data_IF_629518076559
#
_entry.id   IF_629518076559
#
_cell.length_a   1.000
_cell.length_b   1.000
_cell.length_c   1.000
_cell.angle_alpha   90.00
_cell.angle_beta   90.00
_cell.angle_gamma   90.00
#
_symmetry.space_group_name_H-M   'P 1'
#
loop_
_entity.id
_entity.type
_entity.pdbx_description
1 polymer ?
#
# COMPACT_ATOMS: atom_id res chain seq x y z
N UNK A 1 -8.71 -0.45 -19.57
CA UNK A 1 -7.77 -0.27 -19.01
C UNK A 1 -6.55 -1.13 -20.22
N UNK A 2 -5.13 -0.05 -20.36
CA UNK A 2 -4.48 -0.47 -20.89
C UNK A 2 -3.11 -0.87 -20.85
N UNK A 3 -3.31 -3.05 -20.57
CA UNK A 3 -2.40 -3.34 -19.92
C UNK A 3 -0.97 -2.71 -20.30
N UNK A 4 -0.78 -2.98 -21.32
CA UNK A 4 0.47 -2.91 -22.26
C UNK A 4 1.19 -1.14 -21.73
N UNK A 5 0.46 -0.63 -21.86
CA UNK A 5 0.71 0.53 -21.66
C UNK A 5 0.48 1.37 -20.60
N UNK A 6 0.17 0.75 -19.23
CA UNK A 6 0.96 0.77 -18.35
C UNK A 6 1.89 0.13 -17.72
N UNK A 7 2.21 -1.28 -18.16
CA UNK A 7 3.46 -1.70 -17.74
C UNK A 7 4.58 -1.17 -18.29
N UNK A 8 4.46 -0.70 -19.82
CA UNK A 8 5.70 0.23 -20.24
C UNK A 8 6.09 1.52 -19.59
N UNK A 9 4.72 2.59 -19.41
CA UNK A 9 4.98 3.46 -18.23
C UNK A 9 5.77 3.11 -17.25
N UNK A 10 5.12 2.17 -16.10
CA UNK A 10 6.28 1.28 -15.27
C UNK A 10 7.90 1.02 -15.41
N UNK A 11 8.22 0.61 -16.48
CA UNK A 11 9.21 0.21 -16.65
C UNK A 11 10.52 1.14 -16.95
N UNK A 12 9.47 2.12 -17.77
CA UNK A 12 10.25 3.75 -17.86
C UNK A 12 11.09 4.69 -16.57
N UNK A 13 9.49 4.00 -15.65
CA UNK A 13 9.85 5.80 -14.18
C UNK A 13 10.06 4.12 -12.83
N UNK A 14 9.97 2.99 -13.37
CA UNK A 14 10.64 2.07 -12.32
C UNK A 14 12.04 2.52 -11.70
N UNK A 15 12.98 2.97 -12.36
CA UNK A 15 13.83 3.46 -11.92
C UNK A 15 14.35 5.21 -11.14
N UNK A 16 13.37 5.93 -10.99
CA UNK A 16 13.30 6.38 -10.65
C UNK A 16 12.58 7.16 -9.07
N UNK A 17 11.86 5.92 -8.57
CA UNK A 17 11.28 5.18 -7.60
C UNK A 17 11.29 4.79 -6.47
N UNK A 18 12.75 5.08 -5.66
CA UNK A 18 13.72 4.06 -4.52
C UNK A 18 12.42 3.42 -3.42
N UNK A 19 11.56 4.14 -3.51
CA UNK A 19 10.77 3.15 -2.52
C UNK A 19 9.19 2.62 -3.20
N UNK A 20 9.08 1.67 -3.84
CA UNK A 20 7.68 0.94 -3.83
C UNK A 20 6.56 0.52 -2.44
N UNK A 21 7.39 0.41 -1.51
CA UNK A 21 6.90 -0.22 -0.32
C UNK A 21 5.97 0.98 0.28
N UNK A 22 6.22 1.98 0.17
CA UNK A 22 5.49 3.20 0.49
C UNK A 22 4.95 4.01 -0.94
N UNK A 23 3.52 4.27 -1.54
CA UNK A 23 3.36 4.69 -2.54
C UNK A 23 2.51 5.43 -2.42
N UNK A 24 2.08 6.82 -2.85
CA UNK A 24 0.97 8.27 -2.74
C UNK A 24 0.44 7.59 -3.86
N UNK A 25 -1.05 7.96 -3.64
CA UNK A 25 -1.79 8.43 -5.44
C UNK A 25 -0.83 9.17 -6.36
N UNK A 26 -0.50 10.08 -6.08
CA UNK A 26 0.60 11.42 -7.13
C UNK A 26 1.58 10.19 -7.66
N UNK A 27 2.35 9.18 -6.76
CA UNK A 27 3.42 8.75 -7.49
C UNK A 27 2.95 7.08 -8.43
N UNK A 28 1.55 6.68 -7.62
CA UNK A 28 0.43 5.58 -8.38
C UNK A 28 0.72 6.28 -10.20
N UNK A 29 0.11 7.75 -10.21
CA UNK A 29 -0.43 8.45 -11.58
C UNK A 29 1.18 8.70 -11.97
N UNK A 30 1.72 9.06 -11.31
CA UNK A 30 3.12 9.26 -12.50
C UNK A 30 4.09 7.57 -12.66
N UNK A 31 3.71 6.58 -12.40
CA UNK A 31 3.82 5.46 -12.40
C UNK A 31 3.46 4.64 -13.61
N UNK A 32 1.77 4.60 -13.21
CA UNK A 32 0.98 3.94 -14.09
C UNK A 32 0.01 4.66 -15.21
N UNK A 33 0.14 5.78 -14.66
CA UNK A 33 -0.65 7.25 -15.42
C UNK A 33 -2.07 7.20 -15.17
N UNK A 34 -3.21 7.29 -15.81
CA UNK A 34 -4.37 8.52 -15.01
C UNK A 34 -5.17 7.01 -15.27
N UNK A 35 -5.28 6.02 -16.04
CA UNK A 35 -6.08 4.64 -16.21
C UNK A 35 -6.27 4.13 -14.86
N UNK A 36 -5.03 3.86 -14.23
CA UNK A 36 -4.77 3.16 -13.10
C UNK A 36 -4.87 3.93 -11.99
N UNK A 37 -4.66 4.65 -12.12
CA UNK A 37 -5.32 5.95 -10.57
C UNK A 37 -6.99 5.82 -10.29
N UNK A 38 -7.39 6.45 -12.04
CA UNK A 38 -9.14 6.52 -12.19
C UNK A 38 -9.48 5.12 -11.28
N UNK A 39 -8.87 3.80 -11.66
CA UNK A 39 -9.50 2.64 -11.00
C UNK A 39 -9.23 2.52 -9.86
N UNK A 40 -8.20 2.53 -9.25
CA UNK A 40 -8.02 2.47 -7.94
C UNK A 40 -8.74 3.50 -6.78
N UNK A 41 -9.23 4.77 -7.45
CA UNK A 41 -9.67 5.62 -6.97
C UNK A 41 -11.07 4.78 -6.76
N UNK A 42 -11.69 4.57 -7.77
CA UNK A 42 -13.34 3.80 -8.11
C UNK A 42 -13.38 2.53 -6.97
N UNK A 43 -12.77 1.92 -6.87
CA UNK A 43 -12.38 0.83 -6.00
C UNK A 43 -12.15 1.20 -5.07
N UNK A 44 -11.21 2.17 -4.06
CA UNK A 44 -11.42 2.02 -2.86
C UNK A 44 -12.63 3.31 -2.46
N UNK A 45 -13.71 4.16 -3.54
CA UNK A 45 -14.53 4.59 -3.03
C UNK A 45 -15.48 3.92 -2.94
N UNK A 46 -15.66 2.11 -3.64
CA UNK A 46 -16.75 1.38 -3.39
C UNK A 46 -16.44 0.82 -1.90
N UNK A 47 -15.02 0.48 -1.76
CA UNK A 47 -14.90 -0.13 -0.45
C UNK A 47 -15.34 0.40 0.86
N UNK A 48 -15.32 1.88 0.64
CA UNK A 48 -15.64 2.74 2.00
C UNK A 48 -17.17 2.95 1.63
N UNK A 49 -18.11 2.81 0.62
CA UNK A 49 -19.64 2.70 0.36
C UNK A 49 -20.15 1.78 0.85
N UNK A 50 -19.54 0.53 0.79
CA UNK A 50 -19.66 -0.83 0.87
C UNK A 50 -19.31 -1.59 1.85
N UNK A 51 -18.28 -0.36 2.78
CA UNK A 51 -17.41 -1.04 3.67
C UNK A 51 -17.14 -2.79 3.27
N UNK A 52 -15.83 -2.70 2.61
CA UNK A 52 -15.40 -4.62 2.18
C UNK A 52 -14.81 -4.92 2.64
N UNK A 53 -13.88 -3.75 3.67
CA UNK A 53 -13.04 -4.36 3.86
C UNK A 53 -12.87 -4.84 5.52
N UNK A 54 -14.41 -3.99 5.74
CA UNK A 54 -14.71 -3.73 7.60
C UNK A 54 -15.65 -4.96 7.43
N UNK A 55 -16.56 -5.52 6.52
CA UNK A 55 -17.25 -6.47 6.37
C UNK A 55 -16.56 -7.88 6.68
N UNK A 56 -15.29 -8.05 5.84
CA UNK A 56 -14.18 -9.08 5.81
C UNK A 56 -13.61 -9.30 6.87
N UNK A 57 -13.57 -8.22 7.97
CA UNK A 57 -12.50 -7.88 9.11
C UNK A 57 -11.31 -7.58 8.24
N UNK A 58 -11.02 -7.28 7.41
CA UNK A 58 -9.51 -7.36 6.85
C UNK A 58 -8.42 -8.56 7.10
N UNK A 59 -9.32 -9.70 6.31
CA UNK A 59 -9.26 -10.91 6.40
C UNK A 59 -8.06 -11.00 5.29
N UNK A 60 -7.51 -10.15 4.25
CA UNK A 60 -6.35 -10.12 3.79
C UNK A 60 -5.12 -9.17 4.27
N UNK A 61 -5.33 -8.73 4.93
CA UNK A 61 -4.32 -8.29 6.14
C UNK A 61 -3.68 -9.13 7.51
N UNK A 62 -4.99 -9.85 7.64
CA UNK A 62 -4.72 -11.12 8.85
C UNK A 62 -3.57 -12.14 8.18
N UNK A 63 -4.18 -12.47 6.73
CA UNK A 63 -3.93 -13.96 5.93
C UNK A 63 -1.99 -13.49 5.86
N UNK A 64 -1.85 -12.08 5.33
CA UNK A 64 -0.43 -11.67 5.04
C UNK A 64 0.49 -11.81 6.43
N UNK A 65 -0.26 -11.50 7.76
CA UNK A 65 0.20 -10.99 8.88
C UNK A 65 0.85 -9.95 9.01
N UNK A 66 0.15 -8.83 8.10
CA UNK A 66 0.75 -7.07 8.46
C UNK A 66 0.26 -6.80 9.81
N UNK A 67 1.36 -6.01 9.92
CA UNK A 67 1.96 -5.97 10.98
C UNK A 67 1.03 -4.00 11.99
N UNK A 68 0.35 -3.84 11.20
CA UNK A 68 -0.55 -2.62 11.10
C UNK A 68 -1.93 -2.68 11.48
N UNK A 69 -2.06 -4.57 11.20
CA UNK A 69 -3.24 -4.58 11.48
C UNK A 69 -4.11 -4.95 12.33
N UNK A 70 -5.34 -4.35 12.98
CA UNK A 70 -5.98 -4.45 14.00
C UNK A 70 -7.11 -4.06 13.67
N UNK A 71 -8.08 -5.73 14.51
CA UNK A 71 -9.66 -5.56 13.70
C UNK A 71 -10.36 -3.69 14.02
N UNK A 72 -10.13 -3.33 15.34
CA UNK A 72 -10.31 -2.23 15.70
C UNK A 72 -10.75 -0.95 14.45
N UNK A 73 -9.25 -1.13 13.58
CA UNK A 73 -9.39 -0.43 12.23
C UNK A 73 -10.31 -0.18 11.09
N UNK A 74 -10.95 0.77 11.16
CA UNK A 74 -12.11 0.59 10.43
C UNK A 74 -11.63 0.43 8.97
N UNK A 75 -10.14 1.41 8.70
CA UNK A 75 -9.56 1.32 7.82
C UNK A 75 -8.42 0.74 7.83
N UNK A 76 -7.34 0.69 6.78
CA UNK A 76 -5.64 0.82 6.94
C UNK A 76 -4.96 2.53 7.49
N UNK A 77 -4.10 1.86 8.58
CA UNK A 77 -4.09 3.10 9.49
C UNK A 77 -2.97 4.28 8.71
N UNK A 78 -2.02 3.79 7.57
CA UNK A 78 -1.40 4.00 6.34
C UNK A 78 -2.05 4.37 5.17
N UNK A 79 -3.48 4.03 5.15
CA UNK A 79 -4.17 4.32 3.64
C UNK A 79 -3.34 4.50 2.36
N UNK A 80 -3.20 6.21 3.24
CA UNK A 80 -2.25 7.08 1.66
C UNK A 80 -0.89 7.06 1.33
N UNK A 81 -0.34 6.07 2.38
CA UNK A 81 1.32 5.25 2.09
C UNK A 81 0.86 4.12 1.74
N UNK A 82 -0.01 3.51 1.29
CA UNK A 82 -0.24 1.77 1.44
C UNK A 82 0.89 1.29 0.70
N UNK A 83 1.45 -0.14 0.90
CA UNK A 83 2.30 -0.61 -0.30
C UNK A 83 1.57 -0.55 -1.45
N UNK A 84 2.49 -0.81 -2.55
CA UNK A 84 2.00 -0.68 -4.20
C UNK A 84 0.99 -1.83 -4.48
N UNK A 85 1.43 -3.32 -3.81
CA UNK A 85 0.54 -4.49 -3.80
C UNK A 85 -0.41 -4.07 -3.18
N UNK A 86 -0.77 -3.65 -2.31
CA UNK A 86 -1.65 -3.36 -1.25
C UNK A 86 -2.60 -2.06 -2.48
N UNK A 87 -2.25 -1.64 -2.89
CA UNK A 87 -3.11 -0.53 -3.69
C UNK A 87 -3.69 -0.89 -4.56
N UNK A 88 -2.52 -2.17 -5.57
CA UNK A 88 -3.21 -2.68 -7.02
C UNK A 88 -4.26 -4.15 -6.33
N UNK A 89 -3.73 -4.70 -5.60
CA UNK A 89 -4.45 -6.30 -5.24
C UNK A 89 -5.14 -6.22 -4.51
N UNK A 90 -6.79 -5.41 -4.67
CA UNK A 90 -7.75 -5.82 -4.31
C UNK A 90 -8.06 -7.20 -4.14
N UNK A 91 -8.85 -7.39 -2.60
CA UNK A 91 -9.44 -8.48 -2.37
C UNK A 91 -10.51 -9.19 -3.39
N UNK A 92 -10.38 -10.41 -3.55
CA UNK A 92 -11.50 -11.18 -4.42
C UNK A 92 -12.92 -11.01 -3.89
N UNK A 93 -13.70 -10.01 -2.92
CA UNK A 93 -14.75 -9.56 -2.27
C UNK A 93 -15.31 -8.33 -3.46
N UNK A 94 -14.19 -7.54 -3.91
CA UNK A 94 -14.41 -6.61 -4.43
C UNK A 94 -15.14 -7.24 -5.94
N UNK A 95 -15.49 -8.84 -6.19
CA UNK A 95 -15.61 -9.48 -7.17
C UNK A 95 -17.11 -9.58 -7.54
N UNK A 96 -18.11 -8.33 -7.03
CA UNK A 96 -19.45 -9.13 -6.90
C UNK A 96 -20.32 -8.50 -7.90
N UNK A 97 -19.97 -8.08 -9.33
CA UNK A 97 -20.67 -7.33 -10.56
C UNK A 97 -20.07 -7.09 -11.59
N UNK A 98 -19.33 -6.56 -11.53
CA UNK A 98 -18.36 -6.78 -13.04
C UNK A 98 -16.66 -5.85 -13.03
N UNK A 99 -16.25 -7.41 -12.60
CA UNK A 99 -14.87 -7.27 -11.85
C UNK A 99 -13.70 -6.84 -13.03
N UNK A 100 -13.73 -6.17 -13.98
CA UNK A 100 -13.06 -5.58 -15.10
C UNK A 100 -11.86 -5.06 -14.32
N UNK A 101 -11.84 -3.84 -13.33
CA UNK A 101 -10.82 -3.35 -12.80
C UNK A 101 -10.34 -3.83 -11.96
N UNK A 102 -10.30 -4.59 -11.04
CA UNK A 102 -9.27 -5.20 -9.90
C UNK A 102 -9.04 -6.53 -10.58
N UNK A 103 -8.97 -7.00 -11.32
CA UNK A 103 -8.47 -7.99 -11.87
C UNK A 103 -6.94 -6.89 -12.99
N UNK A 104 -7.34 -6.44 -13.68
CA UNK A 104 -6.73 -5.57 -14.76
C UNK A 104 -5.42 -5.12 -14.01
N UNK A 105 -6.08 -4.31 -12.49
CA UNK A 105 -4.99 -3.69 -11.71
C UNK A 105 -4.09 -4.92 -10.96
N UNK A 106 -4.18 -5.95 -11.05
CA UNK A 106 -3.78 -7.03 -10.18
C UNK A 106 -2.62 -7.62 -11.34
N UNK A 107 -3.42 -7.73 -12.68
CA UNK A 107 -2.51 -8.44 -14.13
C UNK A 107 -1.35 -7.06 -14.12
N UNK A 108 -1.79 -5.65 -14.38
CA UNK A 108 -0.77 -4.66 -14.25
C UNK A 108 0.87 -4.66 -13.21
N UNK A 109 -0.35 -4.93 -12.23
CA UNK A 109 0.86 -4.85 -11.05
C UNK A 109 2.25 -6.40 -11.44
N UNK A 110 1.57 -7.65 -11.69
CA UNK A 110 2.31 -8.82 -11.78
C UNK A 110 3.01 -8.69 -12.98
N UNK A 111 2.41 -7.86 -14.08
CA UNK A 111 3.15 -7.68 -15.06
C UNK A 111 4.34 -7.00 -15.50
N UNK A 112 3.93 -5.62 -14.85
CA UNK A 112 5.12 -4.67 -14.39
C UNK A 112 6.01 -5.44 -13.55
N UNK A 113 5.98 -6.01 -12.36
CA UNK A 113 6.90 -6.62 -11.89
C UNK A 113 7.35 -7.52 -12.37
N UNK A 114 7.06 -8.48 -13.18
CA UNK A 114 7.77 -9.88 -13.91
C UNK A 114 8.70 -9.07 -14.90
N UNK A 115 8.35 -7.64 -15.77
CA UNK A 115 8.94 -7.06 -16.86
C UNK A 115 9.93 -6.41 -16.32
N UNK A 116 10.40 -5.93 -14.84
CA UNK A 116 11.13 -5.43 -14.26
C UNK A 116 12.14 -6.34 -13.82
N UNK A 117 11.30 -7.58 -13.05
CA UNK A 117 12.94 -8.40 -12.87
C UNK A 117 13.67 -8.77 -14.10
N UNK A 118 13.05 -9.21 -15.26
CA UNK A 118 13.47 -9.99 -16.48
C UNK A 118 14.24 -8.49 -17.27
N UNK A 119 13.78 -7.42 -16.85
CA UNK A 119 14.75 -6.00 -17.37
C UNK A 119 16.23 -6.24 -16.14
N UNK A 120 15.99 -6.16 -14.88
CA UNK A 120 17.16 -5.85 -13.72
C UNK A 120 18.10 -7.03 -13.68
N UNK A 121 17.60 -8.19 -13.76
CA UNK A 121 17.72 -9.26 -13.30
C UNK A 121 17.88 -9.81 -11.89
N UNK A 122 17.21 -8.66 -11.28
CA UNK A 122 16.94 -8.15 -9.74
C UNK A 122 15.53 -8.98 -9.08
N UNK A 123 15.51 -9.73 -8.30
CA UNK A 123 13.90 -9.71 -7.58
C UNK A 123 13.22 -8.81 -7.02
N UNK A 124 12.10 -8.54 -7.03
CA UNK A 124 11.48 -7.15 -6.60
C UNK A 124 10.57 -8.35 -5.33
N UNK A 125 10.77 -9.11 -5.37
CA UNK A 125 9.79 -9.86 -4.14
C UNK A 125 9.66 -8.96 -2.60
N UNK A 126 10.89 -8.39 -2.40
CA UNK A 126 10.44 -7.44 -1.43
C UNK A 126 9.71 -6.44 -1.28
N UNK A 127 9.13 -6.06 -2.66
CA UNK A 127 8.05 -5.06 -2.57
C UNK A 127 6.18 -5.55 -3.02
N UNK A 128 6.50 -7.22 -2.54
CA UNK A 128 5.52 -7.59 -3.45
C UNK A 128 4.03 -7.93 -2.12
N UNK A 129 4.35 -8.26 -0.73
CA UNK A 129 3.71 -8.53 0.19
C UNK A 129 4.15 -7.88 1.47
N UNK A 130 3.25 -7.47 2.67
CA UNK A 130 3.66 -7.09 3.93
C UNK A 130 4.21 -8.42 4.38
N UNK A 131 4.95 -8.39 5.21
CA UNK A 131 5.18 -7.62 6.37
C UNK A 131 6.08 -6.45 5.72
N UNK A 132 5.60 -5.06 6.28
CA UNK A 132 6.61 -3.94 5.98
C UNK A 132 7.60 -3.97 6.19
N UNK A 133 7.89 -4.54 7.65
CA UNK A 133 8.94 -4.42 8.37
C UNK A 133 9.96 -5.11 7.51
N UNK A 134 9.93 -5.80 6.43
CA UNK A 134 11.38 -6.35 5.68
C UNK A 134 12.02 -5.31 5.37
N UNK A 135 11.25 -4.33 4.58
CA UNK A 135 11.92 -3.14 3.75
C UNK A 135 12.11 -2.08 4.47
N UNK A 136 11.23 -2.08 5.41
CA UNK A 136 10.98 -0.30 6.47
C UNK A 136 11.13 -1.00 7.51
N UNK A 137 11.83 -1.76 8.41
CA UNK A 137 11.56 -1.87 10.16
C UNK A 137 11.77 -0.78 10.81
N UNK A 138 12.78 0.42 10.63
CA UNK A 138 12.69 2.06 11.47
C UNK A 138 10.57 1.86 10.97
N UNK A 139 9.89 2.21 10.58
CA UNK A 139 8.75 2.77 10.02
C UNK A 139 8.06 2.04 11.16
N UNK A 140 7.98 0.06 11.04
CA UNK A 140 7.26 -0.63 11.56
C UNK A 140 7.42 -0.37 13.27
N UNK A 141 8.71 -0.49 13.76
CA UNK A 141 9.26 -0.03 15.08
C UNK A 141 8.93 1.21 15.56
N UNK A 142 8.14 2.13 15.10
CA UNK A 142 7.66 3.60 14.73
C UNK A 142 6.17 3.28 15.42
N UNK A 143 5.54 2.36 14.64
CA UNK A 143 3.92 2.63 14.43
C UNK A 143 3.37 1.32 15.35
N UNK A 144 3.95 0.42 15.50
CA UNK A 144 3.62 -0.82 16.33
C UNK A 144 3.05 -0.80 17.62
N UNK A 145 3.59 0.30 18.09
CA UNK A 145 3.01 0.54 19.53
C UNK A 145 1.62 0.98 20.05
N UNK A 146 1.33 2.17 19.17
CA UNK A 146 0.20 2.49 18.78
C UNK A 146 -0.68 1.96 18.07
N UNK A 147 -0.33 0.78 17.44
CA UNK A 147 -1.09 -0.51 17.16
C UNK A 147 -1.18 -1.78 18.21
N UNK A 148 -0.63 -1.77 19.01
CA UNK A 148 -0.91 -2.71 20.08
C UNK A 148 -1.75 -1.81 21.58
N UNK A 149 -1.69 -0.65 21.39
CA UNK A 149 -2.52 0.59 22.47
C UNK A 149 -3.74 -0.08 22.31
N UNK A 150 -4.16 0.35 20.71
CA UNK A 150 -5.06 -0.19 20.37
C UNK A 150 -6.08 -1.52 20.38
N UNK A 151 -4.91 -2.62 20.09
CA UNK A 151 -5.32 -3.93 20.00
C UNK A 151 -5.46 -4.06 22.02
N UNK A 152 -5.09 -3.67 22.34
CA UNK A 152 -5.40 -3.85 24.17
C UNK A 152 -6.50 -3.26 24.21
N UNK A 153 -6.59 -2.35 23.83
CA UNK A 153 -8.14 -1.03 24.41
C UNK A 153 -7.43 0.11 24.82
N UNK A 154 -5.99 0.56 24.84
CA UNK A 154 -5.39 1.56 25.40
C UNK A 154 -5.70 2.98 24.67
N UNK A 155 -5.44 2.98 23.86
CA UNK A 155 -5.94 3.55 22.65
C UNK A 155 -6.94 4.08 22.26
N UNK A 156 -7.39 5.31 21.56
CA UNK A 156 -8.58 4.84 20.78
C UNK A 156 -7.76 4.98 19.38
N UNK A 157 -9.12 4.30 18.44
CA UNK A 157 -9.21 4.34 17.47
C UNK A 157 -8.68 5.47 16.28
N UNK A 158 -9.13 6.43 16.83
CA UNK A 158 -9.18 8.00 16.08
C UNK A 158 -7.74 8.06 16.71
N UNK A 159 -7.53 8.59 17.85
CA UNK A 159 -6.31 8.82 18.27
C UNK A 159 -5.31 8.63 17.72
N UNK A 160 -5.24 6.96 17.87
CA UNK A 160 -4.06 6.11 17.16
C UNK A 160 -3.89 6.29 15.38
N UNK A 161 -5.01 6.60 14.67
CA UNK A 161 -4.87 6.99 13.50
C UNK A 161 -4.52 8.32 13.30
N UNK A 162 -4.41 8.86 14.31
CA UNK A 162 -3.28 10.35 14.26
C UNK A 162 -1.94 10.30 14.40
N UNK A 163 -2.01 9.72 15.00
CA UNK A 163 -0.47 9.49 15.45
C UNK A 163 0.59 8.27 14.60
N UNK A 164 -0.16 7.42 13.85
CA UNK A 164 0.56 6.60 12.71
C UNK A 164 0.47 7.73 11.25
N UNK A 165 -0.36 8.35 11.20
CA UNK A 165 -0.49 9.05 10.01
C UNK A 165 0.73 9.97 9.97
N UNK A 166 0.57 10.95 10.73
CA UNK A 166 1.57 12.03 11.37
C UNK A 166 3.44 11.25 10.93
N UNK A 167 3.17 10.16 11.80
CA UNK A 167 4.68 9.72 12.02
C UNK A 167 5.17 8.88 10.45
N UNK A 168 4.13 8.15 10.28
CA UNK A 168 4.22 8.05 8.68
C UNK A 168 4.68 8.69 7.72
N UNK A 169 3.95 9.88 7.72
CA UNK A 169 3.65 11.08 6.85
C UNK A 169 5.41 11.61 7.14
N UNK A 170 5.80 11.80 8.32
CA UNK A 170 7.29 12.34 8.54
C UNK A 170 8.16 11.06 8.17
N UNK A 171 8.32 9.50 8.08
CA UNK A 171 8.95 9.11 7.73
C UNK A 171 8.92 8.65 6.34
N UNK A 172 7.75 8.98 5.90
CA UNK A 172 7.74 8.98 3.69
C UNK A 172 8.71 10.23 3.81
N UNK A 173 8.82 11.49 3.93
CA UNK A 173 8.96 12.72 3.59
C UNK A 173 10.49 12.68 3.95
N UNK A 174 11.24 12.11 5.17
CA UNK A 174 11.99 11.44 4.88
C UNK A 174 13.19 11.38 3.86
N UNK A 175 12.44 9.80 3.80
CA UNK A 175 12.93 8.82 2.88
C UNK A 175 13.26 10.19 1.26
N UNK A 176 12.01 10.64 0.85
CA UNK A 176 12.25 11.26 -0.06
C UNK A 176 13.18 12.67 -0.03
N UNK A 177 13.35 12.64 0.96
CA UNK A 177 14.62 14.10 0.91
C UNK A 177 16.28 13.31 1.43
N UNK A 178 16.42 11.84 1.19
CA UNK A 178 17.63 10.70 0.93
C UNK A 178 18.21 11.15 2.30
N UNK A 179 17.33 11.30 3.58
CA UNK A 179 17.56 11.11 4.82
C UNK A 179 16.55 10.35 6.22
N UNK A 180 17.21 9.15 5.65
CA UNK A 180 16.30 8.32 6.50
C UNK A 180 16.91 8.17 8.08
N UNK A 181 17.44 9.32 9.05
CA UNK A 181 17.94 8.72 10.10
C UNK A 181 18.38 10.03 10.53
N UNK A 182 18.06 11.44 11.62
CA UNK A 182 18.15 12.10 12.75
C UNK A 182 16.58 12.35 13.01
N UNK A 183 16.41 11.33 14.34
CA UNK A 183 15.63 12.10 15.03
C UNK A 183 16.67 12.23 16.22
N UNK A 184 16.90 13.18 16.73
CA UNK A 184 17.76 13.81 17.99
C UNK A 184 17.12 13.23 19.22
N UNK A 185 18.70 12.55 19.80
CA UNK A 185 18.61 11.63 21.03
C UNK A 185 18.23 12.54 22.16
#
# INVERSE_FOLDING_TARGET
>A
MNLQKAITSFIERADHLIQLCLVTDSELLKLYGEEVITAVTELGKFDREEGVCLRCGGQCCRDIGCELYAPQFNQCPIYEFRPIACRLHFCHLFNAADNSPALALRDIFLGSLSAEEIRTGESLTPLDVPPIGRCMPELITRLVPWVDEVRHGNLSTEHALVLIREEAGKYYSSLRNGNPGNSPD
#
